data_IF_981606320853
#
_entry.id   IF_981606320853
#
_cell.length_a   1.000
_cell.length_b   1.000
_cell.length_c   1.000
_cell.angle_alpha   90.00
_cell.angle_beta   90.00
_cell.angle_gamma   90.00
#
_symmetry.space_group_name_H-M   'P 1'
#
loop_
_entity.id
_entity.type
_entity.pdbx_description
1 polymer ?
#
# COMPACT_ATOMS: atom_id res chain seq x y z
N UNK A 1 -17.24 -8.34 -1.85
CA UNK A 1 -16.14 -8.78 -0.91
C UNK A 1 -15.02 -8.79 -1.01
N UNK A 2 -13.89 -8.28 0.27
CA UNK A 2 -12.94 -8.31 -0.08
C UNK A 2 -12.41 -9.65 0.02
N UNK A 3 -11.11 -10.26 -0.88
CA UNK A 3 -10.46 -11.15 -0.38
C UNK A 3 -9.09 -10.98 -0.11
N UNK A 4 -9.14 -11.19 0.58
CA UNK A 4 -7.23 -11.21 1.43
C UNK A 4 -6.82 -12.22 1.57
N UNK A 5 -5.34 -12.27 1.07
CA UNK A 5 -4.70 -13.37 1.25
C UNK A 5 -3.18 -13.10 1.97
N UNK A 6 -3.17 -13.20 2.87
CA UNK A 6 -2.28 -12.88 4.34
C UNK A 6 -1.38 -13.69 4.02
N UNK A 7 -1.27 -15.35 3.39
CA UNK A 7 -0.73 -16.32 3.40
C UNK A 7 0.30 -16.68 1.96
N UNK A 8 0.87 -15.61 1.83
CA UNK A 8 1.98 -15.89 0.74
C UNK A 8 3.08 -16.47 1.40
N UNK A 9 3.11 -18.05 0.66
CA UNK A 9 4.31 -18.37 1.06
C UNK A 9 5.48 -17.19 1.20
N UNK A 10 6.79 -17.16 1.66
CA UNK A 10 7.73 -16.38 2.20
C UNK A 10 8.47 -16.32 0.70
N UNK A 11 8.68 -17.73 0.27
CA UNK A 11 9.67 -18.11 -0.91
C UNK A 11 8.99 -17.22 -2.50
N UNK A 12 7.54 -17.18 -2.31
CA UNK A 12 6.79 -17.18 -3.48
C UNK A 12 7.18 -15.56 -3.43
N UNK A 13 6.96 -14.78 -2.58
CA UNK A 13 7.23 -13.15 -2.73
C UNK A 13 8.61 -13.14 -3.23
N UNK A 14 9.79 -13.49 -2.64
CA UNK A 14 11.18 -13.36 -2.90
C UNK A 14 11.55 -14.52 -4.31
N UNK A 15 10.24 -14.51 -4.58
CA UNK A 15 10.73 -15.13 -6.37
C UNK A 15 9.90 -14.25 -7.32
N UNK A 16 9.41 -12.89 -6.68
CA UNK A 16 8.96 -11.65 -7.24
C UNK A 16 9.92 -10.85 -7.34
N UNK A 17 10.94 -11.20 -8.45
CA UNK A 17 12.27 -10.35 -8.12
C UNK A 17 11.63 -8.83 -8.70
N UNK A 18 11.95 -7.85 -7.38
CA UNK A 18 11.94 -6.34 -7.85
C UNK A 18 12.71 -6.12 -9.04
N UNK A 19 13.52 -7.00 -9.27
CA UNK A 19 14.91 -6.67 -10.25
C UNK A 19 14.03 -7.06 -11.69
N UNK A 20 13.06 -8.01 -11.62
CA UNK A 20 11.99 -8.36 -13.19
C UNK A 20 11.29 -7.27 -13.21
N UNK A 21 11.00 -6.84 -12.48
CA UNK A 21 9.44 -5.79 -12.59
C UNK A 21 9.33 -4.68 -13.69
N UNK A 22 9.22 -5.01 -14.55
CA UNK A 22 9.41 -4.18 -15.78
C UNK A 22 8.04 -3.62 -16.19
N UNK A 23 7.35 -2.86 -15.31
CA UNK A 23 6.37 -2.49 -15.22
C UNK A 23 6.66 -0.73 -14.49
N UNK A 24 5.72 0.20 -14.38
CA UNK A 24 5.96 1.25 -14.29
C UNK A 24 6.14 1.49 -12.96
N UNK A 25 7.23 2.23 -11.89
CA UNK A 25 6.98 2.98 -10.68
C UNK A 25 6.35 4.61 -10.75
N UNK A 26 5.29 5.07 -10.26
CA UNK A 26 4.91 5.95 -9.96
C UNK A 26 4.62 6.49 -8.66
N UNK A 27 5.57 7.53 -8.10
CA UNK A 27 5.78 8.16 -6.89
C UNK A 27 4.77 9.25 -6.68
N UNK A 28 4.04 8.79 -5.91
CA UNK A 28 2.41 9.80 -4.97
C UNK A 28 2.76 10.92 -3.94
N UNK A 29 3.09 11.86 -3.95
CA UNK A 29 3.34 12.49 -3.20
C UNK A 29 2.05 14.16 -3.03
N UNK A 30 1.52 13.94 -3.54
CA UNK A 30 0.34 14.50 -3.16
C UNK A 30 -1.37 14.17 -3.19
N UNK A 31 -2.16 15.11 -2.56
CA UNK A 31 -3.86 14.44 -2.57
C UNK A 31 -3.91 14.29 -3.54
N UNK A 32 -3.98 15.25 -4.48
CA UNK A 32 -4.21 15.09 -6.18
C UNK A 32 -3.99 13.83 -6.97
N UNK A 33 -2.60 13.81 -6.99
CA UNK A 33 -2.42 12.76 -7.57
C UNK A 33 -2.48 11.47 -6.76
N UNK A 34 -2.49 11.00 -5.70
CA UNK A 34 -3.15 9.85 -4.60
C UNK A 34 -4.90 9.68 -5.39
N UNK A 35 -5.72 10.70 -5.21
CA UNK A 35 -6.92 10.76 -5.86
C UNK A 35 -7.23 9.91 -7.54
N UNK A 36 -6.20 10.24 -7.97
CA UNK A 36 -5.86 9.89 -9.83
C UNK A 36 -5.75 8.83 -9.35
N UNK A 37 -4.81 8.20 -8.86
CA UNK A 37 -4.24 7.18 -8.87
C UNK A 37 -5.04 5.77 -8.11
N UNK A 38 -6.29 6.42 -7.04
CA UNK A 38 -6.78 5.20 -6.35
C UNK A 38 -8.24 5.15 -6.96
N UNK A 39 -8.51 5.94 -7.72
CA UNK A 39 -9.38 5.96 -9.04
C UNK A 39 -8.76 4.63 -10.30
N UNK A 40 -7.82 5.07 -10.63
CA UNK A 40 -7.21 3.81 -11.36
C UNK A 40 -7.28 2.80 -10.88
N UNK A 41 -6.71 2.19 -9.44
CA UNK A 41 -6.13 0.89 -8.61
C UNK A 41 -7.79 0.58 -8.73
N UNK A 42 -8.73 1.27 -7.89
CA UNK A 42 -10.07 0.74 -7.98
C UNK A 42 -10.82 0.51 -9.03
N UNK A 43 -10.34 0.41 -10.63
CA UNK A 43 -10.79 -0.66 -11.55
C UNK A 43 -9.69 -1.85 -11.99
N UNK A 44 -9.20 -2.28 -11.00
CA UNK A 44 -8.35 -3.23 -10.64
C UNK A 44 -9.17 -4.41 -10.24
N UNK A 45 -9.31 -5.71 -10.09
CA UNK A 45 -9.62 -6.85 -9.77
C UNK A 45 -8.44 -7.59 -8.36
N UNK A 46 -7.60 -7.26 -8.33
CA UNK A 46 -6.63 -7.71 -7.71
C UNK A 46 -5.25 -6.60 -7.31
N UNK A 47 -4.92 -6.18 -6.44
CA UNK A 47 -3.98 -5.13 -5.98
C UNK A 47 -2.81 -5.71 -4.77
N UNK A 48 -1.68 -5.92 -5.30
CA UNK A 48 -0.41 -6.08 -4.41
C UNK A 48 -0.33 -4.85 -3.20
N UNK A 49 -0.49 -5.73 -1.95
CA UNK A 49 -0.19 -3.94 -1.07
C UNK A 49 0.91 -4.82 -0.03
N UNK A 50 1.43 -3.23 0.34
CA UNK A 50 2.85 -3.18 1.06
C UNK A 50 2.76 -1.66 2.17
N UNK A 51 3.38 -2.36 2.93
CA UNK A 51 3.54 -1.13 3.60
C UNK A 51 5.14 -1.36 4.70
N UNK A 52 5.70 0.29 5.01
CA UNK A 52 7.16 0.62 5.00
C UNK A 52 6.78 1.42 5.99
N UNK A 53 7.22 1.07 7.37
CA UNK A 53 7.59 2.27 8.23
C UNK A 53 9.00 2.53 8.48
N UNK A 54 8.98 4.23 9.08
CA UNK A 54 10.30 4.80 9.29
C UNK A 54 11.16 4.26 10.12
N UNK A 55 12.30 3.87 10.51
CA UNK A 55 12.78 3.47 11.52
C UNK A 55 13.09 4.96 12.63
N UNK A 56 12.68 4.51 13.30
CA UNK A 56 12.93 5.87 14.61
C UNK A 56 14.04 5.39 15.49
N UNK A 57 14.40 6.59 15.98
CA UNK A 57 15.86 6.70 16.53
C UNK A 57 15.47 7.14 17.94
N UNK A 58 14.50 7.06 18.14
CA UNK A 58 14.03 8.51 19.56
C UNK A 58 13.47 7.39 20.32
N UNK A 59 13.78 6.91 21.48
CA UNK A 59 13.38 6.00 22.63
C UNK A 59 11.57 6.76 22.60
N UNK A 60 10.30 5.66 22.93
CA UNK A 60 9.98 5.87 23.21
C UNK A 60 8.84 6.61 21.63
N UNK A 61 9.50 6.71 20.61
CA UNK A 61 8.83 7.53 19.52
C UNK A 61 7.89 6.16 18.92
N UNK A 62 6.55 6.59 18.48
CA UNK A 62 5.98 5.30 17.83
C UNK A 62 6.35 5.24 16.72
N UNK A 63 6.18 4.42 15.82
CA UNK A 63 6.79 4.26 14.39
C UNK A 63 5.42 4.14 13.42
N UNK A 64 5.45 5.21 12.66
CA UNK A 64 4.46 5.37 11.90
C UNK A 64 4.55 5.16 9.96
N UNK A 65 3.49 4.54 9.37
CA UNK A 65 3.70 3.74 8.31
C UNK A 65 4.23 5.08 7.34
N UNK A 66 5.13 5.09 6.49
CA UNK A 66 6.10 6.17 5.84
C UNK A 66 5.55 5.84 4.43
N UNK A 67 5.61 4.73 3.34
CA UNK A 67 5.37 4.42 2.55
C UNK A 67 4.05 3.25 2.89
N UNK A 68 3.20 3.42 1.44
CA UNK A 68 2.27 2.79 1.25
C UNK A 68 2.41 2.46 -0.30
N UNK A 69 2.69 0.77 -0.43
CA UNK A 69 2.85 0.60 -1.77
C UNK A 69 1.54 -0.37 -2.47
N UNK A 70 1.23 0.27 -3.71
CA UNK A 70 0.14 -0.46 -4.27
C UNK A 70 0.19 -0.91 -5.40
N UNK A 71 0.17 -2.15 -6.00
CA UNK A 71 0.35 -2.16 -7.61
C UNK A 71 -0.28 -3.23 -8.17
N UNK A 72 -0.55 -3.01 -9.43
CA UNK A 72 -1.35 -3.89 -10.33
C UNK A 72 -0.13 -5.01 -10.85
N UNK A 73 -0.30 -5.30 -12.05
CA UNK A 73 0.53 -6.26 -12.65
C UNK A 73 1.37 -5.54 -13.53
N UNK A 74 0.83 -4.33 -13.87
CA UNK A 74 2.29 -3.61 -14.41
C UNK A 74 2.33 -2.28 -14.38
N UNK A 75 2.19 -2.12 -13.10
CA UNK A 75 2.34 -0.44 -12.13
C UNK A 75 2.26 -0.34 -10.88
N UNK A 76 3.04 0.16 -10.12
CA UNK A 76 3.69 -0.05 -8.58
C UNK A 76 3.68 1.50 -8.37
N UNK A 77 2.54 2.31 -7.44
CA UNK A 77 2.26 3.29 -7.05
C UNK A 77 2.82 3.68 -5.94
N UNK A 78 3.69 4.53 -5.13
CA UNK A 78 4.12 4.32 -4.14
C UNK A 78 3.67 5.82 -3.40
N UNK A 79 2.68 5.68 -2.28
CA UNK A 79 2.31 6.36 -1.68
C UNK A 79 3.22 7.01 -0.42
N UNK A 80 3.68 8.32 -0.74
CA UNK A 80 4.80 9.16 0.47
C UNK A 80 3.89 9.29 1.15
N UNK A 81 3.43 8.64 2.20
CA UNK A 81 2.61 8.95 3.27
C UNK A 81 2.87 10.23 4.45
N UNK A 82 4.18 10.82 4.26
CA UNK A 82 4.85 11.63 5.08
C UNK A 82 4.75 12.89 4.44
N UNK A 83 4.24 13.05 2.95
CA UNK A 83 3.96 14.15 1.97
C UNK A 83 2.10 14.10 2.09
N UNK A 84 1.55 12.88 1.97
CA UNK A 84 0.24 13.11 1.77
C UNK A 84 -0.82 12.89 3.18
N UNK A 85 -0.03 12.46 4.14
CA UNK A 85 -0.92 11.43 4.82
C UNK A 85 -1.89 10.50 4.49
N UNK A 86 -2.63 10.16 5.36
CA UNK A 86 -3.63 9.03 4.40
C UNK A 86 -4.91 10.30 4.08
N UNK A 87 -5.01 10.35 2.76
CA UNK A 87 -5.99 11.10 2.21
C UNK A 87 -7.28 9.97 2.17
N UNK A 88 -8.70 10.89 1.93
CA UNK A 88 -10.13 10.42 1.97
C UNK A 88 -9.71 9.75 0.62
N UNK A 89 -8.48 9.52 -0.39
CA UNK A 89 -8.95 8.66 -1.68
C UNK A 89 -8.35 7.43 -1.11
N UNK A 90 -7.21 7.65 -0.63
CA UNK A 90 -6.25 5.97 -0.23
C UNK A 90 -7.38 5.68 1.23
N UNK A 91 -8.08 6.48 1.81
CA UNK A 91 -8.93 5.74 3.21
C UNK A 91 -10.38 4.92 2.04
N UNK A 92 -10.62 5.50 0.74
CA UNK A 92 -11.44 4.84 -0.10
C UNK A 92 -10.73 3.47 -0.16
N UNK A 93 -9.34 3.87 -1.03
CA UNK A 93 -8.72 2.25 -1.78
C UNK A 93 -9.00 1.38 -0.27
N UNK A 94 -8.68 1.54 0.50
CA UNK A 94 -8.33 0.79 1.98
C UNK A 94 -9.58 -0.40 2.39
N UNK A 95 -10.43 0.62 2.17
CA UNK A 95 -12.10 0.31 2.58
C UNK A 95 -12.70 -0.30 1.54
N UNK A 96 -12.39 -0.34 0.14
CA UNK A 96 -13.07 -0.63 -0.76
C UNK A 96 -13.08 -2.26 -0.27
N UNK A 97 -14.42 -3.02 -0.46
CA UNK A 97 -14.81 -4.54 -0.47
C UNK A 97 -14.60 -5.24 -2.13
N UNK A 98 -14.82 -4.47 -3.24
CA UNK A 98 -15.04 -5.25 -4.06
C UNK A 98 -13.22 -5.50 -5.05
N UNK A 99 -12.49 -4.86 -4.64
CA UNK A 99 -11.09 -5.16 -5.18
C UNK A 99 -10.62 -6.14 -4.11
N UNK A 100 -9.53 -7.12 -4.32
CA UNK A 100 -9.31 -7.74 -3.85
C UNK A 100 -7.78 -7.49 -3.52
N UNK A 101 -7.13 -7.78 -2.29
CA UNK A 101 -6.14 -7.52 -1.98
C UNK A 101 -4.95 -8.21 -1.43
N UNK A 102 -3.96 -8.01 -1.78
CA UNK A 102 -3.01 -9.06 -1.82
C UNK A 102 -2.02 -8.33 -0.60
N UNK A 103 -1.20 -9.30 0.66
CA UNK A 103 -0.61 -8.89 1.00
C UNK A 103 0.81 -9.85 1.94
N UNK A 104 1.72 -9.43 2.22
CA UNK A 104 2.21 -10.70 3.50
C UNK A 104 1.59 -10.04 4.62
N UNK A 105 1.13 -9.11 5.21
CA UNK A 105 1.14 -8.80 6.70
C UNK A 105 0.19 -8.03 6.33
N UNK A 106 -1.26 -8.03 5.43
CA UNK A 106 -1.91 -7.09 5.30
C UNK A 106 -2.74 -6.83 6.59
N UNK A 107 -3.14 -7.61 7.47
CA UNK A 107 -3.88 -7.55 8.70
C UNK A 107 -2.98 -6.43 9.87
N UNK A 108 -1.58 -6.60 10.03
CA UNK A 108 -0.90 -5.51 10.53
C UNK A 108 -0.69 -4.53 9.94
N UNK A 109 -0.66 -4.36 8.34
CA UNK A 109 -0.26 -3.24 7.59
C UNK A 109 -1.71 -1.95 7.89
N UNK A 110 -2.79 -2.93 7.26
CA UNK A 110 -4.03 -2.07 7.86
C UNK A 110 -4.42 -1.12 9.18
N UNK A 111 -4.40 -1.90 10.16
CA UNK A 111 -4.04 -1.52 11.10
C UNK A 111 -3.20 -0.68 11.67
N UNK A 112 -2.20 -0.54 11.41
CA UNK A 112 -0.99 0.98 11.07
C UNK A 112 -1.47 2.12 10.52
N UNK A 113 -2.16 1.98 9.82
CA UNK A 113 -2.34 2.83 8.03
C UNK A 113 -3.75 3.12 8.91
N UNK A 114 -4.90 2.50 10.04
CA UNK A 114 -5.87 3.19 10.60
C UNK A 114 -5.47 3.90 11.69
N UNK A 115 -4.31 3.36 12.31
CA UNK A 115 -3.56 4.49 13.47
C UNK A 115 -3.13 5.71 12.91
N UNK A 116 -2.11 5.60 11.82
CA UNK A 116 -2.06 6.70 10.95
C UNK A 116 -2.73 7.70 11.18
N UNK A 117 -4.16 7.33 10.68
CA UNK A 117 -5.17 8.21 10.18
C UNK A 117 -5.80 9.22 11.61
N UNK A 118 -5.70 8.47 12.49
CA UNK A 118 -6.08 9.06 13.64
C UNK A 118 -5.28 9.93 14.37
#
# INVERSE_FOLDING_TARGET
MTVIKEKFDKKDINALPRETFNGRIITILTENDAQKAVDYLLTQSMLGVDTETRPSFRKGTVHQVALLQVSTHDTCFLFRLNRTGITDSIKRLLEDEKTAKVGLSLHDDIALLRKRRE
#
